data_IF_688093661153
#
_entry.id   IF_688093661153
#
_cell.length_a   1.000
_cell.length_b   1.000
_cell.length_c   1.000
_cell.angle_alpha   90.00
_cell.angle_beta   90.00
_cell.angle_gamma   90.00
#
_symmetry.space_group_name_H-M   'P 1'
#
loop_
_entity.id
_entity.type
_entity.pdbx_description
1 polymer ?
#
# COMPACT_ATOMS: atom_id res chain seq x y z
N UNK A 1 -0.75 -17.19 0.41
CA UNK A 1 -0.38 -17.51 2.06
C UNK A 1 0.19 -16.36 2.45
N UNK A 2 -0.77 -15.67 2.92
CA UNK A 2 -0.06 -14.05 3.51
C UNK A 2 0.83 -14.51 4.55
N UNK A 3 1.66 -13.27 4.35
CA UNK A 3 2.65 -13.70 5.79
C UNK A 3 2.08 -13.18 7.31
N UNK A 4 2.81 -14.93 8.11
CA UNK A 4 2.49 -14.40 9.41
C UNK A 4 1.52 -13.63 10.27
N UNK A 5 0.14 -13.69 10.31
CA UNK A 5 -0.58 -12.49 10.93
C UNK A 5 -0.62 -12.91 12.66
N UNK A 6 0.02 -13.92 12.81
CA UNK A 6 0.40 -14.01 14.50
C UNK A 6 1.75 -12.65 15.28
N UNK A 7 2.21 -12.49 14.34
CA UNK A 7 3.36 -11.34 14.83
C UNK A 7 3.04 -9.77 14.48
N UNK A 8 1.87 -9.57 14.20
CA UNK A 8 1.20 -8.06 14.01
C UNK A 8 0.61 -8.05 15.54
N UNK A 9 1.08 -6.41 15.79
CA UNK A 9 0.84 -5.84 16.66
C UNK A 9 -0.64 -5.63 17.02
N UNK A 10 -1.74 -5.44 18.14
CA UNK A 10 -3.34 -5.39 18.03
C UNK A 10 -3.33 -3.66 17.11
N UNK A 11 -2.59 -2.93 17.64
CA UNK A 11 -2.55 -1.60 17.00
C UNK A 11 -2.39 -1.91 15.29
N UNK A 12 -1.48 -2.67 14.81
CA UNK A 12 -1.46 -2.55 13.25
C UNK A 12 -2.24 -3.16 12.80
N UNK A 13 -2.65 -4.17 13.59
CA UNK A 13 -3.95 -5.29 13.37
C UNK A 13 -5.38 -4.55 13.12
N UNK A 14 -5.59 -3.39 13.74
CA UNK A 14 -6.67 -2.81 14.11
C UNK A 14 -6.63 -1.34 12.48
N UNK A 15 -5.54 -1.27 12.46
CA UNK A 15 -5.44 -0.36 11.55
C UNK A 15 -5.72 -0.74 10.38
N UNK A 16 -4.98 -1.89 10.03
CA UNK A 16 -5.66 -2.97 8.45
C UNK A 16 -6.83 -3.21 8.72
N UNK A 17 -7.57 -3.38 9.91
CA UNK A 17 -9.11 -3.85 9.74
C UNK A 17 -9.90 -2.49 9.52
N UNK A 18 -9.52 -1.19 9.83
CA UNK A 18 -10.37 0.04 9.71
C UNK A 18 -9.89 0.55 8.01
N UNK A 19 -8.93 0.27 7.77
CA UNK A 19 -8.35 0.39 6.22
C UNK A 19 -9.28 -1.00 5.46
N UNK A 20 -9.48 -1.98 5.65
CA UNK A 20 -10.61 -2.59 4.96
C UNK A 20 -12.03 -2.46 5.17
N UNK A 21 -11.90 -1.68 6.18
CA UNK A 21 -13.56 -1.45 6.29
C UNK A 21 -13.41 -0.04 5.36
N UNK A 22 -12.89 0.75 5.19
CA UNK A 22 -12.64 1.92 4.18
C UNK A 22 -13.14 1.41 2.91
N UNK A 23 -12.39 0.34 2.26
CA UNK A 23 -12.45 -0.05 1.18
C UNK A 23 -14.09 -0.58 0.97
N UNK A 24 -14.37 -1.59 2.06
CA UNK A 24 -16.10 -2.08 1.83
C UNK A 24 -17.46 -1.08 2.17
N UNK A 25 -16.69 0.02 2.67
CA UNK A 25 -17.94 1.28 2.35
C UNK A 25 -17.58 2.01 1.01
N UNK A 26 -16.82 1.55 0.55
CA UNK A 26 -16.68 2.20 -1.08
C UNK A 26 -16.12 3.73 -0.94
N UNK A 27 -15.34 3.99 0.30
CA UNK A 27 -15.03 5.74 0.65
C UNK A 27 -13.50 5.34 0.94
N UNK A 28 -13.08 4.50 0.27
CA UNK A 28 -11.47 4.97 -0.08
C UNK A 28 -11.82 4.68 -1.70
N UNK A 29 -11.75 6.26 -2.56
CA UNK A 29 -10.90 6.39 -3.73
C UNK A 29 -9.77 6.01 -3.84
N UNK A 30 -8.98 4.68 -3.77
CA UNK A 30 -7.46 4.58 -3.65
C UNK A 30 -6.99 5.15 -5.34
N UNK A 31 -6.37 6.03 -5.03
CA UNK A 31 -6.21 6.86 -5.90
C UNK A 31 -5.35 5.93 -7.36
N UNK A 32 -6.42 5.48 -8.30
CA UNK A 32 -5.51 4.37 -9.29
C UNK A 32 -3.99 4.10 -10.13
N UNK A 33 -3.61 5.85 -9.51
CA UNK A 33 -2.45 6.61 -9.62
C UNK A 33 -1.84 7.05 -8.03
N UNK A 34 -0.41 6.54 -7.86
CA UNK A 34 -0.41 7.18 -6.54
C UNK A 34 0.01 8.52 -6.38
N UNK A 35 -0.55 9.03 -5.02
CA UNK A 35 0.25 10.67 -5.23
C UNK A 35 1.19 10.83 -4.49
N UNK A 36 1.78 11.89 -4.88
CA UNK A 36 3.51 12.04 -4.36
C UNK A 36 3.64 11.92 -2.95
N UNK A 37 2.80 12.01 -1.72
CA UNK A 37 3.08 11.89 -0.26
C UNK A 37 3.11 10.33 -0.54
N UNK A 38 2.20 9.41 -1.36
CA UNK A 38 2.06 7.86 -1.25
C UNK A 38 3.76 7.04 -1.91
N UNK A 39 4.31 8.35 -3.11
CA UNK A 39 5.35 7.79 -3.38
C UNK A 39 6.62 8.18 -2.24
N UNK A 40 6.28 8.98 -1.88
CA UNK A 40 7.54 9.71 -0.56
C UNK A 40 7.43 8.53 0.50
N UNK A 41 6.64 8.38 1.25
CA UNK A 41 6.29 7.49 2.06
C UNK A 41 6.76 6.23 1.76
N UNK A 42 6.60 5.06 0.74
CA UNK A 42 7.27 4.22 0.43
C UNK A 42 8.63 4.09 -0.03
N UNK A 43 9.02 4.86 -0.62
CA UNK A 43 10.61 5.60 -0.88
C UNK A 43 11.32 5.34 0.57
N UNK A 44 10.38 5.95 1.75
CA UNK A 44 11.19 6.44 2.63
C UNK A 44 11.23 4.86 3.23
N UNK A 45 9.99 4.25 3.55
CA UNK A 45 9.80 2.79 4.12
C UNK A 45 10.58 1.74 3.53
N UNK A 46 11.08 2.03 2.15
CA UNK A 46 11.50 0.80 1.29
C UNK A 46 13.43 0.86 1.44
N UNK A 47 13.56 2.49 2.07
CA UNK A 47 14.57 2.85 1.58
C UNK A 47 15.35 2.95 0.36
N UNK A 48 14.44 3.31 -0.63
CA UNK A 48 14.91 3.37 -1.83
C UNK A 48 14.53 4.65 -2.27
N UNK A 49 15.10 5.30 -3.86
CA UNK A 49 14.70 6.41 -4.30
C UNK A 49 13.05 6.22 -4.63
N UNK A 50 12.21 7.22 -4.69
CA UNK A 50 10.89 7.38 -5.83
C UNK A 50 10.93 6.97 -7.32
N UNK A 51 12.13 6.78 -7.81
CA UNK A 51 12.04 6.42 -9.17
C UNK A 51 12.09 4.83 -9.31
N UNK A 52 12.57 4.06 -8.02
CA UNK A 52 12.69 2.81 -7.98
C UNK A 52 10.83 2.70 -7.33
N UNK A 53 10.74 3.40 -6.59
CA UNK A 53 8.75 2.78 -6.22
C UNK A 53 8.25 3.47 -7.49
N UNK A 54 8.37 4.02 -8.56
CA UNK A 54 7.46 4.13 -9.71
C UNK A 54 7.97 3.20 -10.90
N UNK A 55 9.07 2.55 -10.57
CA UNK A 55 9.25 1.52 -11.57
C UNK A 55 8.66 -0.10 -10.80
N UNK A 56 8.34 0.04 -9.61
CA UNK A 56 8.13 -1.09 -9.23
C UNK A 56 6.16 -1.04 -9.12
N UNK A 57 6.07 0.56 -9.40
CA UNK A 57 4.41 0.97 -9.50
C UNK A 57 3.95 0.05 -11.38
N UNK A 58 4.84 1.04 -12.33
CA UNK A 58 4.66 0.65 -13.75
C UNK A 58 4.81 -0.65 -13.93
N UNK A 59 5.43 -1.51 -13.44
CA UNK A 59 5.80 -3.47 -13.48
C UNK A 59 4.50 -3.89 -12.75
N UNK A 60 3.66 -3.73 -11.65
CA UNK A 60 2.51 -3.78 -11.18
C UNK A 60 0.71 -3.35 -12.15
N UNK A 61 1.49 -2.47 -13.14
CA UNK A 61 0.11 -2.11 -14.27
C UNK A 61 0.51 -3.10 -15.06
N UNK A 62 1.40 -3.22 -15.89
CA UNK A 62 1.89 -4.08 -16.89
C UNK A 62 1.52 -5.58 -16.63
N UNK A 63 1.30 -5.94 -15.38
CA UNK A 63 0.94 -7.67 -14.98
C UNK A 63 -0.27 -7.67 -14.66
N UNK A 64 -0.94 -6.37 -14.65
CA UNK A 64 -2.31 -6.85 -14.12
C UNK A 64 -3.13 -6.74 -15.39
N UNK A 65 -2.48 -6.02 -16.50
CA UNK A 65 -3.18 -6.41 -18.27
C UNK A 65 -2.76 -7.83 -18.55
#
# INVERSE_FOLDING_TARGET
MMPDDDDMSDSMRHALEEVAHMGTRGLTAVPVKPTLEMLTAGADAGKVSIGTVMRIYAAMLQAAD
#
